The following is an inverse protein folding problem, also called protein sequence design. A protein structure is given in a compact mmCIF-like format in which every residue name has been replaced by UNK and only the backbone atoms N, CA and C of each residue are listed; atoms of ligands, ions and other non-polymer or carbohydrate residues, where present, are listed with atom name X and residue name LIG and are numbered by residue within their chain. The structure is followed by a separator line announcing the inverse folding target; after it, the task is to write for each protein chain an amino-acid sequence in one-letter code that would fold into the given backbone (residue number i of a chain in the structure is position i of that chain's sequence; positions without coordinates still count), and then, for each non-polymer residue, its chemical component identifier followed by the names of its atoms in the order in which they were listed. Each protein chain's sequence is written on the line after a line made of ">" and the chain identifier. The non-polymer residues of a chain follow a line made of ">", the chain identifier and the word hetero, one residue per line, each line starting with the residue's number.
data_IF_109694745189
#
_entry.id   IF_109694745189
#
_cell.length_a   1.000
_cell.length_b   1.000
_cell.length_c   1.000
_cell.angle_alpha   90.00
_cell.angle_beta   90.00
_cell.angle_gamma   90.00
#
_symmetry.space_group_name_H-M   'P 1'
#
loop_
_entity.id
_entity.type
_entity.pdbx_description
1 polymer ?
#
# COMPACT_ATOMS: atom_id res chain seq x y z
N UNK A 1 16.14 7.14 6.01
CA UNK A 1 16.81 7.94 4.59
C UNK A 1 15.10 7.44 3.51
N UNK A 2 14.98 8.35 2.56
CA UNK A 2 13.76 8.20 1.92
C UNK A 2 13.49 7.17 0.49
N UNK A 3 12.31 6.75 1.11
CA UNK A 3 12.08 5.31 0.44
C UNK A 3 12.30 5.76 -1.27
N UNK A 4 12.59 4.85 -1.91
CA UNK A 4 13.30 4.71 -2.46
C UNK A 4 12.98 3.61 -4.23
N UNK A 5 12.29 4.28 -5.03
CA UNK A 5 11.96 2.80 -6.05
C UNK A 5 13.66 2.35 -6.23
N UNK A 6 13.24 0.74 -6.41
CA UNK A 6 14.30 -0.06 -6.74
C UNK A 6 15.45 -0.18 -5.65
N UNK A 7 15.64 0.41 -4.47
CA UNK A 7 15.94 0.55 -3.54
C UNK A 7 15.23 -0.61 -2.55
N UNK A 8 15.97 -1.12 -1.13
CA UNK A 8 15.32 -1.94 0.01
C UNK A 8 14.38 -0.82 0.52
N UNK A 9 12.85 -1.25 0.34
CA UNK A 9 11.83 -0.81 1.37
C UNK A 9 12.50 -0.27 2.96
N UNK A 10 12.83 0.95 3.43
CA UNK A 10 12.79 1.47 4.34
C UNK A 10 12.43 0.26 5.94
N UNK A 11 13.40 0.22 6.59
CA UNK A 11 12.88 -1.45 7.65
C UNK A 11 11.86 -0.43 8.68
N UNK A 12 10.97 -0.51 9.47
CA UNK A 12 10.59 -0.97 10.47
C UNK A 12 10.13 -2.17 11.25
N UNK A 13 9.74 -1.66 12.80
CA UNK A 13 8.96 -2.51 13.76
C UNK A 13 8.53 -1.37 14.50
N UNK A 14 7.16 -1.67 14.26
CA UNK A 14 5.86 -1.03 15.19
C UNK A 14 4.99 -1.91 15.44
N UNK A 15 4.03 -1.56 16.73
CA UNK A 15 2.91 -1.54 17.15
C UNK A 15 1.50 -1.71 16.14
N UNK A 16 1.15 -2.92 16.15
CA UNK A 16 -0.46 -2.61 15.82
C UNK A 16 -1.52 -3.64 16.24
N UNK A 17 -2.50 -2.90 15.68
CA UNK A 17 -3.71 -3.27 16.05
C UNK A 17 -3.93 -4.32 14.87
N UNK A 18 -3.85 -5.88 15.45
CA UNK A 18 -4.24 -7.05 14.50
C UNK A 18 -5.09 -8.28 14.93
N UNK A 19 -6.37 -8.48 14.32
CA UNK A 19 -7.63 -9.10 15.05
C UNK A 19 -8.22 -8.83 16.42
N UNK A 20 -7.84 -7.29 16.66
CA UNK A 20 -8.20 -6.86 17.85
C UNK A 20 -7.43 -6.59 19.12
N UNK A 21 -6.26 -7.50 18.60
CA UNK A 21 -5.36 -7.72 19.50
C UNK A 21 -3.92 -6.58 19.77
N UNK A 22 -3.14 -6.10 20.46
CA UNK A 22 -1.73 -5.73 19.86
C UNK A 22 -0.64 -6.37 19.75
N UNK A 23 -0.30 -6.35 18.92
CA UNK A 23 0.96 -7.02 18.17
C UNK A 23 2.23 -5.94 17.73
N UNK A 24 3.45 -6.71 17.90
CA UNK A 24 4.71 -5.67 16.96
C UNK A 24 4.89 -6.30 15.72
N UNK A 25 4.58 -5.47 14.41
CA UNK A 25 4.59 -5.98 13.16
C UNK A 25 6.27 -5.37 12.37
N UNK A 26 7.09 -6.40 11.97
CA UNK A 26 7.93 -5.47 11.28
C UNK A 26 8.06 -6.11 9.75
N UNK A 27 8.68 -5.26 9.09
CA UNK A 27 8.37 -5.02 7.01
C UNK A 27 9.37 -6.84 7.21
N UNK A 28 10.30 -7.08 7.81
CA UNK A 28 10.68 -8.01 7.05
C UNK A 28 10.22 -9.66 7.88
N UNK A 29 8.74 -9.45 8.48
CA UNK A 29 8.12 -10.63 8.76
C UNK A 29 6.99 -10.73 7.10
N UNK A 30 7.26 -9.75 6.39
CA UNK A 30 6.64 -10.40 5.19
C UNK A 30 7.52 -11.05 3.94
N UNK A 31 8.60 -11.04 3.95
CA UNK A 31 9.51 -10.87 3.44
C UNK A 31 9.05 -12.81 2.60
N UNK A 32 9.37 -12.47 1.11
CA UNK A 32 8.67 -13.59 0.80
C UNK A 32 7.26 -13.32 -0.08
N UNK A 33 6.46 -12.54 0.21
CA UNK A 33 5.46 -11.98 0.12
C UNK A 33 5.58 -10.29 -0.39
N UNK A 34 4.77 -9.76 -1.27
CA UNK A 34 4.18 -8.76 -1.73
C UNK A 34 3.76 -7.88 -0.64
N UNK A 35 4.05 -6.46 -0.25
CA UNK A 35 3.41 -5.48 0.87
C UNK A 35 3.23 -4.85 -0.15
N UNK A 36 1.69 -4.47 0.64
CA UNK A 36 1.09 -2.66 0.26
C UNK A 36 0.96 -1.80 1.50
N UNK A 37 2.10 -1.52 1.85
CA UNK A 37 2.00 -0.32 3.12
C UNK A 37 0.98 1.15 2.45
N UNK A 38 0.32 1.07 2.94
CA UNK A 38 -0.64 2.47 2.50
C UNK A 38 -0.39 3.57 4.05
N UNK A 39 -0.31 4.65 4.27
CA UNK A 39 -0.65 5.43 5.56
C UNK A 39 -1.54 6.14 5.00
N UNK A 40 -2.80 6.52 5.96
CA UNK A 40 -3.59 7.51 6.03
C UNK A 40 -3.56 8.56 7.04
N UNK A 41 -4.13 9.89 6.67
CA UNK A 41 -4.07 11.11 8.00
C UNK A 41 -4.03 11.10 9.28
N UNK A 42 -5.17 10.86 9.71
CA UNK A 42 -5.79 10.54 11.40
C UNK A 42 -7.48 9.43 11.37
N UNK A 43 -7.18 8.78 12.11
CA UNK A 43 -8.29 8.10 13.24
C UNK A 43 -9.35 9.06 13.24
N UNK A 44 -10.54 8.51 13.26
CA UNK A 44 -11.81 9.20 13.28
C UNK A 44 -12.05 10.54 12.06
N UNK A 45 -11.17 10.82 10.93
CA UNK A 45 -11.74 12.07 9.75
C UNK A 45 -12.31 11.00 8.75
N UNK A 46 -12.41 11.81 8.06
CA UNK A 46 -13.78 11.25 6.44
C UNK A 46 -13.14 10.56 5.75
N UNK A 47 -12.05 10.91 5.05
CA UNK A 47 -11.77 9.85 3.68
C UNK A 47 -10.91 8.37 4.50
N UNK A 48 -10.45 8.52 5.39
CA UNK A 48 -9.71 7.94 6.29
C UNK A 48 -10.01 6.49 6.07
N UNK A 49 -11.40 6.16 7.03
CA UNK A 49 -12.20 5.03 7.35
C UNK A 49 -12.75 4.53 6.18
N UNK A 50 -12.81 5.47 5.03
CA UNK A 50 -13.43 4.75 3.54
C UNK A 50 -12.36 4.31 2.56
N UNK A 51 -11.05 4.18 3.12
CA UNK A 51 -9.71 3.70 2.26
C UNK A 51 -9.52 2.54 3.09
N UNK A 52 -9.44 2.60 4.38
CA UNK A 52 -8.92 1.52 5.22
C UNK A 52 -10.38 0.08 4.82
N UNK A 53 -11.35 0.31 5.05
CA UNK A 53 -12.55 -0.16 5.22
C UNK A 53 -12.39 -0.76 3.53
N UNK A 54 -12.23 -0.07 2.24
CA UNK A 54 -12.03 -0.83 1.03
C UNK A 54 -11.16 -1.94 0.88
N UNK A 55 -9.77 -1.49 1.32
CA UNK A 55 -8.78 -2.60 1.49
C UNK A 55 -9.31 -3.98 2.20
N UNK A 56 -9.50 -3.41 3.47
CA UNK A 56 -9.96 -4.35 4.26
C UNK A 56 -11.01 -5.44 3.73
N UNK A 57 -11.94 -4.98 3.10
CA UNK A 57 -13.10 -5.73 2.94
C UNK A 57 -12.84 -6.45 1.42
N UNK A 58 -11.92 -6.03 0.70
CA UNK A 58 -11.04 -6.83 -0.26
C UNK A 58 -9.65 -7.46 0.01
N UNK A 59 -9.22 -7.69 1.30
CA UNK A 59 -8.02 -8.08 1.32
C UNK A 59 -7.96 -9.61 0.67
N UNK A 60 -8.57 -9.95 0.63
CA UNK A 60 -8.65 -11.62 0.19
C UNK A 60 -8.47 -11.82 -1.32
N UNK A 61 -8.50 -10.84 -2.16
CA UNK A 61 -8.08 -10.55 -3.47
C UNK A 61 -6.36 -10.33 -3.65
N UNK A 62 -5.69 -9.47 -2.51
CA UNK A 62 -4.67 -9.57 -2.60
C UNK A 62 -3.65 -10.67 -2.06
N UNK A 63 -4.58 -11.26 -0.50
CA UNK A 63 -3.93 -12.81 -0.09
C UNK A 63 -3.49 -14.07 -1.57
N UNK A 64 -4.64 -14.21 -2.15
CA UNK A 64 -4.69 -14.67 -3.69
C UNK A 64 -3.30 -14.65 -4.20
N UNK A 65 -3.09 -13.43 -4.58
CA UNK A 65 -2.19 -12.80 -4.87
C UNK A 65 -0.60 -12.89 -3.93
N UNK A 66 -0.50 -13.78 -2.77
CA UNK A 66 0.64 -13.37 -1.85
C UNK A 66 1.14 -11.99 -1.82
N UNK A 67 -0.02 -11.31 -1.51
CA UNK A 67 0.19 -10.03 -0.96
C UNK A 67 -0.47 -9.65 0.60
N UNK A 68 0.48 -8.65 1.04
CA UNK A 68 -0.17 -8.30 2.76
C UNK A 68 -0.44 -6.88 2.81
N UNK A 69 -1.83 -6.46 3.36
CA UNK A 69 -2.09 -5.29 3.19
C UNK A 69 -1.49 -4.53 4.12
N UNK A 70 -1.10 -3.50 4.45
CA UNK A 70 -1.06 -2.96 5.67
C UNK A 70 -1.56 -1.43 5.86
N UNK A 71 -1.89 -0.74 6.81
CA UNK A 71 -2.50 0.55 7.06
C UNK A 71 -1.41 1.54 8.12
N UNK A 72 -0.85 2.51 8.04
CA UNK A 72 -0.65 3.00 9.14
C UNK A 72 -1.08 4.30 9.28
N UNK A 73 -0.67 5.09 10.66
CA UNK A 73 -0.88 6.87 10.55
C UNK A 73 0.21 6.66 11.44
N UNK A 74 0.08 7.87 12.14
CA UNK A 74 0.93 8.35 13.45
C UNK A 74 0.19 9.00 14.73
N UNK A 75 -0.96 7.79 14.36
CA UNK A 75 -1.96 7.87 16.18
C UNK A 75 -1.47 6.38 16.48
N UNK A 76 -1.96 6.50 17.92
CA UNK A 76 -1.59 5.11 19.03
C UNK A 76 -2.54 4.05 18.58
N UNK A 77 -2.21 3.25 18.68
CA UNK A 77 -2.45 1.56 18.79
C UNK A 77 -3.79 1.69 19.79
N UNK A 78 -4.16 2.44 20.46
CA UNK A 78 -5.38 2.58 21.73
C UNK A 78 -6.05 3.38 20.78
N UNK A 79 -6.57 4.01 19.90
CA UNK A 79 -7.25 5.07 19.23
C UNK A 79 -7.33 4.29 17.97
N UNK A 80 -6.62 3.82 17.07
CA UNK A 80 -7.14 2.19 16.69
C UNK A 80 -7.89 1.39 17.34
N UNK A 81 -7.51 0.75 17.99
CA UNK A 81 -8.32 -0.24 18.85
C UNK A 81 -9.13 0.50 19.16
N UNK A 82 -9.92 1.92 19.59
CA UNK A 82 -10.53 2.07 19.60
C UNK A 82 -11.42 2.19 18.55
N UNK A 83 -11.21 2.79 17.26
CA UNK A 83 -11.86 3.42 15.85
C UNK A 83 -12.26 1.73 15.17
N UNK A 84 -11.43 0.59 15.10
CA UNK A 84 -11.56 -0.55 15.05
C UNK A 84 -12.99 -1.17 15.69
N UNK A 85 -13.25 -0.56 17.31
CA UNK A 85 -14.51 -0.89 18.04
C UNK A 85 -16.07 0.06 17.51
N UNK A 86 -15.36 1.49 16.94
CA UNK A 86 -16.57 2.42 16.68
C UNK A 86 -16.97 1.46 15.33
N UNK A 87 -18.84 1.52 15.51
CA UNK A 87 -19.58 1.08 14.09
C UNK A 87 -19.43 2.14 13.03
N UNK A 88 -19.57 1.28 11.77
CA UNK A 88 -18.74 2.08 10.21
C UNK A 88 -20.38 3.28 9.88
N UNK A 89 -21.36 2.60 10.32
CA UNK A 89 -22.24 3.81 10.67
C UNK A 89 -22.75 4.89 11.10
N UNK A 90 -21.25 5.00 12.03
CA UNK A 90 -20.68 6.12 12.67
C UNK A 90 -19.46 6.84 12.91
N UNK A 91 -18.90 6.49 11.36
CA UNK A 91 -17.39 6.51 10.98
C UNK A 91 -16.46 5.89 11.47
N UNK A 92 -17.06 4.63 12.88
CA UNK A 92 -15.72 4.03 12.50
C UNK A 92 -15.61 2.82 11.18
N UNK A 93 -14.22 1.72 12.14
CA UNK A 93 -13.89 1.09 11.12
C UNK A 93 -14.57 -0.47 11.11
N UNK A 94 -15.34 -0.43 12.13
CA UNK A 94 -15.81 -2.08 12.62
C UNK A 94 -14.88 -3.35 12.43
N UNK A 95 -14.95 -4.13 12.07
CA UNK A 95 -13.82 -5.55 12.50
C UNK A 95 -12.97 -4.74 10.91
N UNK A 96 -11.64 -5.43 11.38
CA UNK A 96 -10.65 -4.79 10.02
C UNK A 96 -10.21 -6.34 10.16
N UNK A 97 -9.69 -6.43 8.61
CA UNK A 97 -9.16 -7.83 8.30
C UNK A 97 -7.36 -7.69 7.57
N UNK A 98 -7.39 -6.23 8.39
CA UNK A 98 -5.70 -5.81 7.75
C UNK A 98 -4.96 -5.43 9.56
N UNK A 99 -3.73 -5.40 9.28
CA UNK A 99 -3.28 -5.14 10.61
C UNK A 99 -3.36 -3.59 10.42
N UNK A 100 -3.34 -2.90 11.35
CA UNK A 100 -2.75 -1.04 11.84
C UNK A 100 -2.26 -1.04 12.69
N UNK A 101 -1.12 -0.17 11.71
CA UNK A 101 -0.14 0.24 12.69
C UNK A 101 0.33 1.45 12.89
N UNK A 102 0.53 1.71 13.87
CA UNK A 102 0.72 2.51 15.22
C UNK A 102 2.06 3.04 14.89
N UNK A 103 2.55 4.52 14.06
CA UNK A 103 3.52 5.35 14.09
C UNK A 103 3.68 6.43 14.93
N UNK A 104 3.28 6.64 16.02
CA UNK A 104 3.30 7.34 17.07
C UNK A 104 4.61 7.98 17.02
N UNK A 105 5.51 7.60 16.83
CA UNK A 105 7.03 8.46 16.79
C UNK A 105 7.23 9.65 15.41
N UNK A 106 6.50 8.98 14.40
CA UNK A 106 6.20 9.55 13.21
C UNK A 106 7.50 9.29 12.70
N UNK A 107 8.40 8.13 12.61
CA UNK A 107 9.64 7.66 11.70
C UNK A 107 9.17 7.18 11.05
N UNK A 108 8.28 6.01 10.98
CA UNK A 108 8.24 5.64 9.93
C UNK A 108 7.60 6.31 8.85
N UNK A 109 6.22 7.20 8.87
CA UNK A 109 5.69 8.20 7.90
C UNK A 109 7.27 8.80 7.22
N UNK A 110 8.03 9.58 8.09
CA UNK A 110 9.32 10.24 8.17
C UNK A 110 10.34 9.50 7.03
N UNK A 111 10.62 8.05 7.17
CA UNK A 111 11.57 7.25 6.48
C UNK A 111 10.76 7.04 5.34
N UNK A 112 9.41 7.27 5.06
CA UNK A 112 8.94 6.79 3.77
C UNK A 112 8.46 8.09 3.17
N UNK A 113 8.93 9.11 3.56
CA UNK A 113 9.04 10.61 2.84
C UNK A 113 7.74 11.33 2.92
N UNK A 114 6.65 10.84 3.83
CA UNK A 114 4.91 10.82 3.77
C UNK A 114 4.76 12.15 4.67
N UNK A 115 5.53 12.22 5.87
CA UNK A 115 5.05 13.15 6.75
C UNK A 115 4.80 14.63 6.69
N UNK A 116 4.21 14.97 6.68
CA UNK A 116 3.99 16.72 6.96
C UNK A 116 4.97 17.17 7.71
N UNK A 117 5.36 17.77 7.35
CA UNK A 117 6.71 18.63 8.39
C UNK A 117 6.33 20.33 9.26
N UNK A 118 5.20 20.86 7.94
CA UNK A 118 5.68 22.71 7.91
C UNK A 118 3.54 22.38 7.76
N UNK A 119 3.18 23.67 8.22
CA UNK A 119 1.77 24.38 8.10
C UNK A 119 0.60 23.88 9.12
N UNK A 120 -0.68 23.61 8.93
CA UNK A 120 -1.48 23.17 9.40
C UNK A 120 -1.68 21.78 9.60
N UNK A 121 -1.39 20.95 8.70
CA UNK A 121 -1.27 19.59 8.89
C UNK A 121 0.06 19.07 9.33
N UNK A 122 0.70 19.71 10.11
CA UNK A 122 2.16 19.17 10.38
C UNK A 122 2.07 18.20 11.91
N UNK A 123 2.76 17.04 11.66
CA UNK A 123 2.72 15.03 11.98
C UNK A 123 1.85 14.70 11.36
N UNK A 124 1.24 14.91 10.71
CA UNK A 124 0.22 14.12 9.72
C UNK A 124 1.25 13.75 8.13
N UNK A 125 0.76 12.13 8.22
CA UNK A 125 1.34 11.30 6.85
C UNK A 125 0.28 12.09 5.56
N UNK A 126 0.58 12.22 4.34
CA UNK A 126 -0.26 12.21 2.93
C UNK A 126 -1.05 10.77 3.09
N UNK A 127 -1.58 10.96 2.41
CA UNK A 127 -2.05 9.65 1.50
C UNK A 127 -1.50 8.54 0.61
N UNK A 128 0.20 7.99 1.37
CA UNK A 128 1.33 7.47 0.54
C UNK A 128 0.95 6.08 0.98
N UNK A 129 1.15 5.51 -0.63
CA UNK A 129 1.12 4.20 -0.57
C UNK A 129 2.03 3.60 -1.25
N UNK A 130 2.62 2.56 -0.63
CA UNK A 130 3.99 1.44 -1.52
C UNK A 130 3.54 0.20 -1.55
N UNK A 131 4.21 -0.48 -2.84
CA UNK A 131 4.20 -1.75 -3.32
C UNK A 131 5.70 -2.00 -2.99
N UNK A 132 5.47 -3.26 -2.09
CA UNK A 132 7.47 -3.59 -2.05
C UNK A 132 7.16 -4.82 -1.99
N UNK A 133 7.92 -5.71 -3.11
CA UNK A 133 7.82 -6.90 -3.43
C UNK A 133 8.65 -7.97 -2.48
N UNK A 134 8.52 -9.20 -2.72
CA UNK A 134 8.74 -10.22 -1.89
C UNK A 134 10.64 -10.55 -1.58
N UNK A 135 10.91 -9.82 -2.27
CA UNK A 135 12.73 -8.99 -1.39
C UNK A 135 12.73 -8.34 -0.92
N UNK A 136 11.95 -7.53 -0.68
CA UNK A 136 11.55 -6.49 0.34
C UNK A 136 12.19 -4.61 -0.45
N UNK A 137 11.98 -5.09 -2.29
CA UNK A 137 12.70 -3.74 -3.08
C UNK A 137 11.30 -3.38 -3.14
N UNK A 138 11.61 -1.68 -3.12
CA UNK A 138 10.62 -0.94 -3.22
C UNK A 138 9.90 -0.70 -4.82
N UNK A 139 8.79 -0.92 -5.16
CA UNK A 139 8.52 -1.16 -6.70
C UNK A 139 7.68 0.14 -7.27
N UNK A 140 6.72 0.35 -5.91
CA UNK A 140 6.01 1.63 -6.63
C UNK A 140 5.75 2.90 -5.37
N UNK A 141 5.73 4.13 -5.80
CA UNK A 141 4.51 5.11 -4.27
C UNK A 141 3.66 5.29 -5.53
N UNK A 142 2.24 6.07 -4.83
CA UNK A 142 1.49 6.52 -5.00
C UNK A 142 1.51 7.53 -3.69
N UNK A 143 0.96 9.05 -4.06
CA UNK A 143 1.52 10.10 -2.60
C UNK A 143 0.00 10.92 -3.50
N UNK A 144 -1.56 10.66 -2.74
CA UNK A 144 -2.52 11.64 -2.94
C UNK A 144 -2.33 12.59 -1.94
N UNK A 145 -2.96 14.10 -2.16
CA UNK A 145 -3.20 14.79 -0.79
C UNK A 145 -4.06 14.48 -0.24
N UNK A 146 -4.49 15.29 1.00
CA UNK A 146 -5.63 14.63 2.14
C UNK A 146 -6.65 14.55 1.35
N UNK A 147 -7.39 16.11 0.24
CA UNK A 147 -8.87 15.83 0.33
C UNK A 147 -9.27 14.17 -0.90
N UNK A 148 -8.26 13.59 -1.33
CA UNK A 148 -8.76 12.36 -2.35
C UNK A 148 -8.34 11.22 -2.12
N UNK A 149 -9.29 10.12 -2.15
CA UNK A 149 -9.08 8.75 -1.57
C UNK A 149 -8.11 8.08 -3.01
N UNK A 150 -7.41 7.16 -2.65
CA UNK A 150 -6.92 6.23 -3.88
C UNK A 150 -7.94 5.08 -3.93
N UNK A 151 -7.30 4.69 -4.89
CA UNK A 151 -8.37 3.74 -6.01
C UNK A 151 -7.67 1.81 -5.61
N UNK A 152 -8.13 1.19 -5.22
CA UNK A 152 -8.01 -0.26 -4.84
C UNK A 152 -7.84 -0.89 -5.94
N UNK A 153 -8.71 -0.54 -6.96
CA UNK A 153 -8.49 -1.37 -7.85
C UNK A 153 -7.26 -1.40 -8.84
N UNK A 154 -7.00 0.04 -8.86
CA UNK A 154 -5.44 0.22 -9.82
C UNK A 154 -4.29 -0.20 -8.55
N UNK A 155 -4.36 -0.46 -7.46
CA UNK A 155 -3.60 -0.90 -6.62
C UNK A 155 -3.50 -2.38 -6.53
N UNK A 156 -4.37 -3.06 -7.08
CA UNK A 156 -4.57 -4.61 -6.79
C UNK A 156 -3.91 -4.90 -8.85
N UNK A 157 -4.07 -4.17 -9.84
CA UNK A 157 -3.43 -4.05 -10.99
C UNK A 157 -2.31 -4.13 -10.83
N UNK A 158 -1.72 -2.58 -9.92
CA UNK A 158 -0.50 -2.72 -9.81
C UNK A 158 0.24 -4.07 -9.51
N UNK A 159 -0.07 -4.53 -8.66
CA UNK A 159 0.65 -5.91 -7.98
C UNK A 159 1.02 -6.87 -8.56
N UNK A 160 -0.21 -7.43 -9.57
CA UNK A 160 -0.70 -7.96 -10.79
C UNK A 160 0.76 -7.79 -12.01
N UNK A 161 0.83 -6.93 -12.46
CA UNK A 161 1.61 -6.11 -13.43
C UNK A 161 3.09 -6.67 -12.57
N UNK A 162 3.32 -6.28 -11.45
CA UNK A 162 4.94 -6.78 -11.07
C UNK A 162 5.26 -8.02 -11.05
N UNK A 163 4.24 -8.18 -10.35
CA UNK A 163 4.33 -10.47 -10.03
C UNK A 163 4.29 -10.64 -11.26
N UNK A 164 3.78 -10.27 -12.57
CA UNK A 164 3.64 -10.64 -14.15
C UNK A 164 5.42 -10.17 -14.73
N UNK A 165 6.00 -9.14 -14.37
CA UNK A 165 7.23 -8.95 -14.84
C UNK A 165 8.39 -9.74 -14.36
N UNK A 166 7.97 -10.00 -12.69
CA UNK A 166 8.92 -10.64 -12.10
C UNK A 166 9.30 -11.87 -12.27
N UNK A 167 8.03 -12.92 -13.02
CA UNK A 167 7.74 -14.02 -13.42
C UNK A 167 8.26 -14.39 -14.72
N UNK A 168 7.73 -13.56 -15.61
CA UNK A 168 7.81 -13.17 -17.50
C UNK A 168 8.95 -13.05 -17.59
N UNK A 169 10.04 -11.80 -17.24
CA UNK A 169 10.62 -10.69 -17.65
C UNK A 169 9.95 -10.15 -18.61
N UNK A 170 9.19 -10.04 -18.96
CA UNK A 170 8.71 -8.74 -20.23
C UNK A 170 8.25 -7.87 -19.25
N UNK A 171 7.39 -6.64 -19.83
CA UNK A 171 7.04 -5.63 -19.83
C UNK A 171 5.77 -5.17 -19.55
N UNK A 172 4.97 -4.66 -18.90
CA UNK A 172 3.38 -4.42 -19.17
C UNK A 172 3.16 -3.30 -19.38
N UNK A 173 2.46 -3.09 -21.02
CA UNK A 173 2.02 -1.76 -21.30
C UNK A 173 1.61 -0.75 -20.27
N UNK A 174 0.58 0.55 -20.64
CA UNK A 174 -0.26 1.50 -20.35
C UNK A 174 -1.62 0.91 -20.11
N UNK A 175 -1.81 0.98 -18.81
CA UNK A 175 -3.56 0.20 -18.46
C UNK A 175 -3.66 -1.64 -18.38
N UNK A 176 -1.94 -1.58 -18.72
CA UNK A 176 -2.00 -3.83 -19.06
C UNK A 176 -2.81 -3.51 -17.62
N UNK A 177 -3.96 -5.14 -18.12
CA UNK A 177 -4.64 -5.56 -16.85
C UNK A 177 -4.31 -7.16 -17.27
N UNK A 178 -4.53 -8.21 -16.01
CA UNK A 178 -4.66 -9.65 -16.32
C UNK A 178 -5.06 -10.45 -17.90
N UNK A 179 -4.21 -10.85 -18.48
CA UNK A 179 -4.68 -11.26 -20.19
C UNK A 179 -4.44 -10.48 -21.07
N UNK A 180 -3.84 -9.05 -20.85
CA UNK A 180 -3.98 -8.08 -22.11
C UNK A 180 -2.40 -8.35 -22.25
N UNK A 181 -1.89 -7.60 -23.68
CA UNK A 181 -0.61 -8.34 -24.35
C UNK A 181 0.28 -7.31 -23.81
N UNK A 182 1.60 -8.05 -23.87
CA UNK A 182 2.90 -7.40 -23.06
C UNK A 182 3.86 -6.96 -24.27
N UNK A 183 5.14 -7.00 -23.75
CA UNK A 183 5.76 -6.83 -25.16
C UNK A 183 7.06 -7.25 -23.92
N UNK A 184 8.15 -7.57 -24.94
CA UNK A 184 9.67 -8.37 -24.69
C UNK A 184 10.29 -6.55 -24.86
N UNK A 185 10.84 -6.51 -23.60
CA UNK A 185 11.52 -5.38 -23.67
C UNK A 185 13.43 -5.13 -24.46
N UNK A 186 12.86 -5.16 -25.72
CA UNK A 186 14.12 -5.47 -26.82
C UNK A 186 13.46 -4.80 -28.18
N UNK A 187 14.72 -3.88 -28.81
CA UNK A 187 13.98 -3.62 -30.05
C UNK A 187 13.62 -3.98 -31.10
N UNK A 188 13.90 -5.59 -30.49
CA UNK A 188 13.16 -6.66 -32.09
C UNK A 188 11.96 -6.85 -31.40
N UNK A 189 11.86 -7.85 -30.33
CA UNK A 189 11.33 -8.42 -29.94
C UNK A 189 9.46 -7.71 -29.61
N UNK A 190 10.12 -6.11 -29.34
CA UNK A 190 9.07 -5.68 -29.04
C UNK A 190 8.04 -5.23 -30.06
N UNK A 191 8.27 -5.38 -31.56
CA UNK A 191 7.93 -4.74 -32.63
C UNK A 191 6.66 -6.01 -32.91
N UNK A 192 6.19 -7.08 -32.59
CA UNK A 192 5.54 -8.41 -32.19
C UNK A 192 4.24 -7.65 -31.28
N UNK A 193 4.17 -6.57 -30.56
CA UNK A 193 2.96 -6.23 -29.91
C UNK A 193 2.64 -4.83 -30.51
N UNK A 194 3.56 -4.38 -30.84
CA UNK A 194 3.48 -2.60 -32.40
C UNK A 194 2.62 -3.30 -33.41
N UNK A 195 3.05 -4.12 -33.77
CA UNK A 195 2.38 -5.15 -35.08
C UNK A 195 1.01 -5.21 -34.68
N UNK A 196 0.86 -5.80 -33.59
CA UNK A 196 -0.60 -6.17 -32.80
C UNK A 196 -1.46 -5.51 -32.45
N UNK A 197 -0.74 -3.87 -32.10
CA UNK A 197 -1.90 -3.38 -31.50
C UNK A 197 -2.26 -2.01 -32.26
N UNK A 198 -1.53 -1.52 -33.15
CA UNK A 198 -1.57 -0.70 -33.70
C UNK A 198 -1.79 -0.72 -35.60
N UNK A 199 -2.21 -1.84 -35.87
CA UNK A 199 -2.67 -2.04 -37.48
C UNK A 199 -4.07 -1.50 -36.93
#
# INVERSE_FOLDING_TARGET
>A
MVATIRKPAPAFTAPAVVNGEFEDISLSDFLGKYVVLFFYPLDFTFVCPTEIIAFSDRVAEFEKLNTVVLAASCDSKFSHLAWINHPRNDGGLGPMNIPVISDITKKIARDYGVLIEDGDDAGVPFRGLFIIDSKGTLRQITVNDLPVGRNVDEILRLVQAFQYTDEHGEVCPAGWTPGAATLVADPNGSKAYFNKTHQ
#
